data_IF_127462060084
#
_entry.id   IF_127462060084
#
_cell.length_a   1.000
_cell.length_b   1.000
_cell.length_c   1.000
_cell.angle_alpha   90.00
_cell.angle_beta   90.00
_cell.angle_gamma   90.00
#
_symmetry.space_group_name_H-M   'P 1'
#
loop_
_entity.id
_entity.type
_entity.pdbx_description
1 polymer ?
#
# COMPACT_ATOMS: atom_id res chain seq x y z
N UNK A 1 6.14 6.59 -26.83
CA UNK A 1 5.24 5.16 -26.03
C UNK A 1 3.96 4.92 -25.94
N UNK A 2 3.28 6.31 -25.95
CA UNK A 2 1.85 6.71 -26.25
C UNK A 2 1.54 5.87 -27.60
N UNK A 3 1.95 6.02 -28.60
CA UNK A 3 1.76 5.38 -29.89
C UNK A 3 2.09 3.92 -30.13
N UNK A 4 3.19 3.27 -29.59
CA UNK A 4 3.50 2.12 -29.08
C UNK A 4 2.17 1.58 -28.20
N UNK A 5 1.80 2.06 -27.25
CA UNK A 5 0.83 1.59 -26.46
C UNK A 5 -0.96 1.08 -27.16
N UNK A 6 -0.98 2.15 -27.99
CA UNK A 6 -2.03 1.75 -28.90
C UNK A 6 -1.83 0.75 -29.84
N UNK A 7 -0.87 0.81 -30.44
CA UNK A 7 -0.33 -0.23 -31.17
C UNK A 7 -0.03 -1.87 -30.82
N UNK A 8 -0.15 -2.05 -29.51
CA UNK A 8 -0.01 -3.16 -28.93
C UNK A 8 -0.85 -4.20 -29.11
N UNK A 9 -0.64 -5.13 -29.66
CA UNK A 9 -1.86 -6.23 -29.71
C UNK A 9 -1.57 -7.13 -28.76
N UNK A 10 -0.47 -7.55 -27.94
CA UNK A 10 -0.76 -8.62 -26.61
C UNK A 10 -1.62 -7.60 -26.14
N UNK A 11 -2.56 -7.76 -25.14
CA UNK A 11 -2.96 -7.31 -24.43
C UNK A 11 -2.63 -7.10 -22.69
N UNK A 12 -1.23 -7.78 -22.37
CA UNK A 12 -0.96 -8.28 -21.09
C UNK A 12 0.59 -7.37 -21.84
N UNK A 13 1.39 -6.97 -22.01
CA UNK A 13 2.43 -5.92 -22.73
C UNK A 13 1.68 -4.36 -22.93
N UNK A 14 0.29 -4.34 -23.56
CA UNK A 14 -0.36 -3.05 -23.06
C UNK A 14 -1.23 -3.39 -21.84
N UNK A 15 -1.00 -3.35 -21.48
CA UNK A 15 -1.45 -3.22 -19.84
C UNK A 15 -0.22 -2.63 -18.98
N UNK A 16 1.18 -3.34 -19.06
CA UNK A 16 2.18 -3.00 -19.21
C UNK A 16 2.47 -1.36 -19.41
N UNK A 17 2.81 -1.31 -21.07
CA UNK A 17 2.75 0.57 -21.60
C UNK A 17 1.86 1.47 -20.58
N UNK A 18 0.80 1.19 -20.42
CA UNK A 18 -0.30 1.33 -19.58
C UNK A 18 -0.16 2.34 -18.28
N UNK A 19 1.06 0.82 -17.61
CA UNK A 19 1.03 1.10 -16.06
C UNK A 19 2.28 1.84 -16.23
N UNK A 20 3.16 1.88 -16.99
CA UNK A 20 5.00 2.78 -17.42
C UNK A 20 4.09 4.46 -17.93
N UNK A 21 3.16 4.32 -18.72
CA UNK A 21 3.27 5.76 -19.03
C UNK A 21 2.51 6.46 -18.01
N UNK A 22 1.59 6.04 -17.19
CA UNK A 22 0.60 6.00 -16.14
C UNK A 22 2.43 6.97 -14.39
N UNK A 23 2.89 5.76 -14.58
CA UNK A 23 3.99 6.55 -13.53
C UNK A 23 5.09 6.99 -14.07
N UNK A 24 5.29 7.47 -15.51
CA UNK A 24 6.08 8.96 -16.00
C UNK A 24 5.32 10.19 -16.40
N UNK A 25 4.10 9.78 -16.43
CA UNK A 25 3.02 11.01 -15.96
C UNK A 25 3.11 11.70 -15.22
N UNK A 26 3.05 10.41 -14.04
CA UNK A 26 3.03 11.00 -12.59
C UNK A 26 4.32 11.18 -11.76
N UNK A 27 5.82 11.04 -12.07
CA UNK A 27 6.98 11.65 -12.30
C UNK A 27 7.21 12.58 -12.90
N UNK A 28 6.48 13.29 -13.88
CA UNK A 28 7.10 14.15 -15.11
C UNK A 28 6.38 15.44 -13.57
N UNK A 29 5.13 15.25 -13.42
CA UNK A 29 4.40 15.84 -12.63
C UNK A 29 4.62 16.18 -11.17
N UNK A 30 5.22 15.12 -10.53
CA UNK A 30 6.35 15.46 -9.50
C UNK A 30 7.08 16.57 -9.66
N UNK A 31 7.96 16.16 -10.97
CA UNK A 31 9.67 16.57 -11.19
C UNK A 31 9.31 18.53 -11.14
N UNK A 32 7.80 18.22 -12.07
CA UNK A 32 7.52 20.28 -11.93
C UNK A 32 6.13 20.70 -10.89
N UNK A 33 6.51 20.13 -9.59
CA UNK A 33 5.35 20.18 -9.09
C UNK A 33 5.41 21.83 -8.11
N UNK A 34 6.47 22.70 -8.29
CA UNK A 34 6.63 24.04 -8.23
C UNK A 34 6.02 24.95 -9.56
N UNK A 35 6.17 24.19 -10.70
CA UNK A 35 5.77 25.21 -11.66
C UNK A 35 3.91 25.01 -11.53
N UNK A 36 3.71 23.80 -11.74
CA UNK A 36 2.17 23.20 -11.74
C UNK A 36 1.31 24.28 -11.05
N UNK A 37 2.07 24.11 -9.50
CA UNK A 37 0.85 25.01 -7.98
C UNK A 37 1.10 26.24 -8.57
N UNK A 38 2.12 26.84 -9.14
CA UNK A 38 1.82 28.13 -9.15
C UNK A 38 1.37 29.04 -10.56
N UNK A 39 0.59 27.83 -11.66
CA UNK A 39 -0.16 27.99 -12.58
C UNK A 39 -1.37 28.22 -12.06
N UNK A 40 -1.87 29.48 -12.60
CA UNK A 40 -3.11 29.99 -12.48
C UNK A 40 -4.26 28.89 -13.67
N UNK A 41 -5.68 28.26 -12.52
CA UNK A 41 -6.44 27.38 -12.70
C UNK A 41 -6.75 28.02 -14.73
N UNK A 42 -6.07 28.05 -15.46
CA UNK A 42 -6.74 28.26 -16.65
C UNK A 42 -7.82 26.95 -17.25
N UNK A 43 -9.06 26.79 -16.94
CA UNK A 43 -10.58 26.07 -17.51
C UNK A 43 -9.60 26.28 -19.18
N UNK A 44 -9.00 25.46 -19.52
CA UNK A 44 -9.05 25.57 -21.26
C UNK A 44 -9.80 24.05 -21.39
N UNK A 45 -10.98 24.34 -21.75
CA UNK A 45 -11.56 22.67 -22.24
C UNK A 45 -10.85 21.95 -23.29
N UNK A 46 -9.84 22.34 -24.19
CA UNK A 46 -9.24 21.35 -24.76
C UNK A 46 -7.73 20.79 -24.05
N UNK A 47 -7.08 20.03 -24.14
CA UNK A 47 -5.66 19.51 -23.78
C UNK A 47 -4.67 20.03 -24.88
N UNK A 48 -3.75 20.94 -24.51
CA UNK A 48 -2.58 21.59 -25.30
C UNK A 48 -1.95 20.21 -25.61
N UNK A 49 -1.08 20.32 -27.20
CA UNK A 49 -0.81 19.38 -27.35
C UNK A 49 0.71 18.68 -26.88
N UNK A 50 1.28 20.18 -26.41
CA UNK A 50 2.73 20.27 -25.69
C UNK A 50 2.36 20.04 -24.24
N UNK A 51 2.85 19.06 -23.38
CA UNK A 51 2.50 18.39 -22.62
C UNK A 51 3.15 19.33 -21.25
N UNK A 52 3.99 20.61 -21.57
CA UNK A 52 4.63 21.49 -20.82
C UNK A 52 3.49 22.31 -20.58
N UNK A 53 2.50 22.26 -20.76
CA UNK A 53 1.31 23.61 -20.91
C UNK A 53 0.03 22.79 -19.87
N UNK A 54 -0.15 21.33 -19.70
CA UNK A 54 -0.79 20.88 -18.82
C UNK A 54 -1.16 21.38 -17.35
N UNK A 55 -2.51 21.52 -17.37
CA UNK A 55 -2.58 21.68 -15.71
C UNK A 55 -2.80 20.41 -15.08
N UNK A 56 -2.29 20.65 -14.15
CA UNK A 56 -2.73 19.99 -12.80
C UNK A 56 -4.05 18.60 -13.14
N UNK A 57 -5.00 18.95 -13.59
CA UNK A 57 -6.26 18.21 -13.82
C UNK A 57 -6.33 17.09 -15.37
N UNK A 58 -5.73 17.62 -16.06
CA UNK A 58 -5.12 17.37 -17.36
C UNK A 58 -4.18 16.15 -17.20
N UNK A 59 -2.91 16.29 -16.13
CA UNK A 59 -2.41 15.57 -15.88
C UNK A 59 -2.53 14.11 -14.72
N UNK A 60 -3.84 14.71 -13.94
CA UNK A 60 -4.79 13.43 -13.20
C UNK A 60 -5.66 12.84 -13.67
N UNK A 61 -6.08 13.24 -14.80
CA UNK A 61 -7.21 12.63 -15.64
C UNK A 61 -6.34 11.51 -16.79
N UNK A 62 -5.14 11.86 -17.00
CA UNK A 62 -4.49 11.13 -17.85
C UNK A 62 -3.97 10.22 -17.05
N UNK A 63 -3.48 10.16 -16.02
CA UNK A 63 -2.96 9.03 -14.84
C UNK A 63 -4.27 7.94 -14.26
N UNK A 64 -5.04 8.70 -14.28
CA UNK A 64 -6.02 7.67 -13.61
C UNK A 64 -6.81 6.76 -15.12
N UNK A 65 -6.39 7.02 -16.21
CA UNK A 65 -6.58 6.61 -17.57
C UNK A 65 -5.55 5.44 -17.47
N UNK A 66 -4.96 5.72 -17.41
CA UNK A 66 -3.70 5.19 -17.93
C UNK A 66 -3.53 3.85 -16.98
N UNK A 67 -4.14 4.48 -15.57
CA UNK A 67 -3.81 3.38 -14.80
C UNK A 67 -4.80 2.19 -14.61
N UNK A 68 -6.52 3.03 -14.74
CA UNK A 68 -7.71 1.96 -15.13
C UNK A 68 -7.23 1.26 -16.79
N UNK A 69 -6.91 1.77 -17.91
CA UNK A 69 -6.22 1.01 -18.74
C UNK A 69 -5.20 -0.30 -18.49
N UNK A 70 -4.28 0.15 -17.45
CA UNK A 70 -3.38 -1.22 -16.93
C UNK A 70 -3.96 -2.07 -16.63
N UNK A 71 -5.48 -1.82 -15.40
CA UNK A 71 -6.05 -2.90 -14.43
C UNK A 71 -6.98 -3.17 -15.57
N UNK A 72 -7.39 -3.00 -16.62
CA UNK A 72 -9.11 -3.59 -17.10
C UNK A 72 -8.82 -5.36 -17.48
N UNK A 73 -8.08 -5.69 -17.66
CA UNK A 73 -8.69 -7.23 -18.07
C UNK A 73 -7.72 -8.24 -16.23
N UNK A 74 -8.35 -8.25 -15.37
CA UNK A 74 -7.99 -8.58 -14.34
C UNK A 74 -7.31 -9.91 -14.42
N UNK A 75 -8.51 -10.56 -14.74
CA UNK A 75 -8.22 -12.47 -15.11
C UNK A 75 -7.13 -12.62 -15.98
N UNK A 76 -6.61 -12.13 -17.44
CA UNK A 76 -5.60 -12.16 -17.56
C UNK A 76 -5.09 -12.11 -17.03
N UNK A 77 -4.41 -10.87 -16.38
CA UNK A 77 -3.74 -10.29 -15.83
C UNK A 77 -3.09 -11.37 -14.69
N UNK A 78 -3.78 -12.02 -13.88
CA UNK A 78 -3.77 -12.80 -12.65
C UNK A 78 -3.39 -14.21 -13.03
N UNK A 79 -4.13 -14.56 -14.54
CA UNK A 79 -3.16 -15.65 -14.91
C UNK A 79 -1.87 -15.60 -15.85
N UNK A 80 -0.89 -14.41 -15.75
CA UNK A 80 -0.12 -14.30 -15.87
C UNK A 80 1.30 -14.08 -15.14
N UNK A 81 1.72 -14.93 -14.81
CA UNK A 81 3.10 -15.07 -14.11
C UNK A 81 4.22 -13.88 -14.23
N UNK A 82 4.62 -13.20 -13.44
CA UNK A 82 5.54 -12.04 -13.82
C UNK A 82 6.96 -12.47 -13.94
N UNK A 83 7.47 -14.16 -13.89
CA UNK A 83 8.50 -14.59 -14.17
C UNK A 83 8.80 -14.29 -15.73
N UNK A 84 7.70 -14.31 -16.87
CA UNK A 84 7.47 -15.13 -17.69
C UNK A 84 8.22 -13.50 -18.33
N UNK A 85 8.21 -12.07 -17.81
CA UNK A 85 9.09 -11.08 -17.95
C UNK A 85 10.51 -10.67 -17.38
N UNK A 86 10.70 -11.69 -16.75
CA UNK A 86 12.39 -11.44 -16.43
C UNK A 86 13.53 -11.42 -17.41
N UNK A 87 14.55 -10.22 -17.65
CA UNK A 87 14.75 -10.10 -16.78
C UNK A 87 14.37 -8.16 -16.36
N UNK A 88 13.20 -8.17 -17.15
CA UNK A 88 12.79 -6.63 -17.07
C UNK A 88 11.98 -6.62 -15.44
N UNK A 89 11.33 -7.23 -15.42
CA UNK A 89 10.43 -7.43 -13.70
C UNK A 89 11.29 -8.62 -13.02
N UNK A 90 12.40 -8.08 -11.81
CA UNK A 90 13.17 -8.68 -10.94
C UNK A 90 11.85 -9.17 -9.50
N UNK A 91 12.70 -10.19 -9.79
CA UNK A 91 11.72 -11.24 -8.76
C UNK A 91 12.65 -11.24 -7.33
N UNK A 92 12.70 -10.74 -6.12
CA UNK A 92 13.76 -10.31 -4.89
C UNK A 92 13.02 -11.76 -3.70
N UNK A 93 13.62 -12.43 -3.25
CA UNK A 93 13.43 -13.24 -2.14
C UNK A 93 12.63 -11.86 -1.50
N UNK A 94 12.24 -10.78 -0.71
CA UNK A 94 11.60 -10.34 -0.22
C UNK A 94 10.36 -9.89 -0.92
N UNK A 95 10.33 -10.25 -1.91
CA UNK A 95 9.08 -9.93 -3.25
C UNK A 95 7.97 -10.68 -2.32
N UNK A 96 6.83 -10.58 -1.59
CA UNK A 96 6.06 -11.40 -1.04
C UNK A 96 5.51 -11.96 -1.83
N UNK A 97 4.69 -12.61 -1.17
CA UNK A 97 3.95 -14.17 -1.76
C UNK A 97 2.75 -14.00 -2.64
N UNK A 98 2.42 -12.71 -3.06
CA UNK A 98 1.64 -13.20 -3.87
C UNK A 98 1.71 -13.92 -5.07
N UNK A 99 0.79 -14.74 -5.40
CA UNK A 99 1.24 -15.49 -6.67
C UNK A 99 2.56 -15.29 -7.93
N UNK A 100 2.82 -13.89 -7.66
CA UNK A 100 4.10 -13.80 -8.70
C UNK A 100 3.25 -13.38 -10.35
N UNK A 101 2.45 -12.45 -9.82
CA UNK A 101 0.75 -12.56 -10.60
C UNK A 101 1.37 -11.26 -11.56
N UNK A 102 1.25 -11.24 -12.90
CA UNK A 102 0.69 -9.07 -13.33
C UNK A 102 0.35 -8.60 -13.13
N UNK A 103 -1.07 -8.95 -12.11
CA UNK A 103 -2.29 -8.11 -11.68
C UNK A 103 -1.64 -7.39 -10.45
N UNK A 104 -0.91 -8.18 -9.72
CA UNK A 104 -0.40 -7.99 -8.36
C UNK A 104 0.89 -6.37 -8.84
N UNK A 105 1.63 -6.90 -9.54
CA UNK A 105 2.82 -5.94 -9.96
C UNK A 105 2.16 -4.43 -10.33
N UNK A 106 1.11 -5.23 -11.43
CA UNK A 106 0.51 -3.40 -12.00
C UNK A 106 -0.42 -2.86 -10.96
N UNK A 107 -1.15 -3.51 -10.26
CA UNK A 107 -2.23 -2.73 -9.03
C UNK A 107 -1.10 -1.84 -8.09
N UNK A 108 0.48 -2.40 -7.66
CA UNK A 108 1.51 -2.34 -6.99
C UNK A 108 1.75 -0.84 -7.59
N UNK A 109 2.11 -0.89 -8.92
CA UNK A 109 2.51 -0.06 -9.49
C UNK A 109 1.46 1.57 -9.83
N UNK A 110 0.58 1.42 -10.11
CA UNK A 110 -0.96 2.16 -9.84
C UNK A 110 -0.98 2.72 -8.65
N UNK A 111 -0.74 1.87 -7.70
CA UNK A 111 -0.79 3.01 -6.11
C UNK A 111 0.12 4.01 -6.12
N UNK A 112 1.63 2.95 -6.88
CA UNK A 112 2.63 3.85 -6.26
C UNK A 112 2.52 5.48 -7.70
N UNK A 113 1.84 4.95 -8.56
CA UNK A 113 1.50 6.29 -9.21
C UNK A 113 0.75 7.28 -8.60
N UNK A 114 -0.67 6.84 -8.24
CA UNK A 114 -1.42 7.69 -7.09
C UNK A 114 -0.64 8.62 -6.02
N UNK A 115 0.18 8.01 -5.24
CA UNK A 115 0.94 8.46 -4.37
C UNK A 115 1.79 9.12 -4.44
N UNK A 116 2.49 9.21 -5.58
CA UNK A 116 3.02 10.73 -6.44
C UNK A 116 2.31 11.88 -6.63
N UNK A 117 0.95 11.61 -6.72
CA UNK A 117 -0.05 12.83 -6.83
C UNK A 117 -0.29 13.69 -4.84
N UNK A 118 0.10 13.09 -4.46
CA UNK A 118 0.40 13.49 -2.91
C UNK A 118 0.31 15.30 -3.10
N UNK A 119 0.13 16.16 -1.87
CA UNK A 119 0.11 17.84 -2.14
C UNK A 119 -0.18 18.22 -3.79
N UNK A 120 -1.00 17.81 -4.27
CA UNK A 120 -1.60 18.70 -5.82
C UNK A 120 -3.03 18.69 -4.93
N UNK A 121 -3.67 18.87 -4.41
CA UNK A 121 -5.26 18.93 -3.65
C UNK A 121 -5.94 18.24 -4.28
N UNK A 122 -5.20 16.94 -4.99
CA UNK A 122 -6.66 15.81 -5.53
C UNK A 122 -6.36 14.56 -4.53
N UNK A 123 -6.36 15.00 -3.07
CA UNK A 123 -6.61 13.53 -2.09
C UNK A 123 -8.09 12.84 -2.03
N UNK A 124 -9.07 13.42 -2.21
CA UNK A 124 -10.05 13.00 -2.03
C UNK A 124 -10.15 11.87 -3.11
N UNK A 125 -9.87 12.29 -4.17
CA UNK A 125 -9.80 11.41 -5.54
C UNK A 125 -8.84 10.12 -5.68
N UNK A 126 -7.51 10.56 -4.65
CA UNK A 126 -6.44 10.07 -4.76
C UNK A 126 -6.91 8.59 -3.87
N UNK A 127 -7.53 8.84 -2.44
CA UNK A 127 -7.83 7.78 -1.62
C UNK A 127 -8.88 7.01 -1.95
N UNK A 128 -10.07 7.69 -2.88
CA UNK A 128 -11.16 6.89 -3.31
C UNK A 128 -10.59 5.63 -4.40
N UNK A 129 -9.31 6.14 -5.41
CA UNK A 129 -8.88 5.41 -6.52
C UNK A 129 -8.03 4.38 -6.18
N UNK A 130 -7.20 4.23 -4.71
CA UNK A 130 -6.58 3.51 -3.93
C UNK A 130 -7.45 2.44 -3.82
N UNK A 131 -8.26 2.86 -3.03
CA UNK A 131 -9.49 2.09 -2.01
C UNK A 131 -9.67 1.23 -2.85
N UNK A 132 -10.17 1.54 -3.89
CA UNK A 132 -11.11 0.97 -5.39
C UNK A 132 -10.20 -0.34 -5.61
N UNK A 133 -8.98 0.56 -5.92
CA UNK A 133 -7.98 -0.83 -6.68
C UNK A 133 -7.81 -2.17 -5.45
N UNK A 134 -7.47 -1.59 -4.02
CA UNK A 134 -7.34 -2.56 -3.43
C UNK A 134 -8.50 -3.64 -3.22
N UNK A 135 -9.81 -3.09 -3.07
CA UNK A 135 -11.13 -3.76 -3.07
C UNK A 135 -11.06 -4.64 -4.35
N UNK A 136 -10.87 -4.19 -5.39
CA UNK A 136 -11.07 -4.92 -6.77
C UNK A 136 -10.04 -5.88 -6.75
N UNK A 137 -9.18 -5.87 -6.35
CA UNK A 137 -7.44 -7.23 -5.90
C UNK A 137 -7.85 -7.96 -4.94
N UNK A 138 -9.14 -7.66 -4.01
CA UNK A 138 -9.10 -8.58 -3.09
C UNK A 138 -10.62 -9.27 -3.71
N UNK A 139 -11.39 -8.57 -4.44
CA UNK A 139 -12.21 -9.81 -4.92
C UNK A 139 -11.54 -10.65 -5.96
N UNK A 140 -10.80 -9.67 -6.62
CA UNK A 140 -10.37 -10.80 -7.85
C UNK A 140 -9.72 -12.31 -7.02
N UNK A 141 -8.67 -11.74 -5.93
CA UNK A 141 -8.50 -13.12 -5.31
C UNK A 141 -8.85 -14.03 -4.51
N UNK A 142 -10.61 -13.36 -4.57
CA UNK A 142 -11.47 -14.22 -3.66
C UNK A 142 -12.54 -15.27 -4.28
N UNK A 143 -12.08 -14.84 -5.66
CA UNK A 143 -12.78 -15.52 -6.78
C UNK A 143 -12.16 -16.29 -7.41
N UNK A 144 -11.19 -16.52 -7.32
CA UNK A 144 -9.33 -17.50 -7.59
C UNK A 144 -8.98 -18.42 -6.69
N UNK A 145 -9.41 -19.71 -7.49
CA UNK A 145 -8.81 -20.62 -6.08
C UNK A 145 -7.26 -20.95 -6.45
N UNK A 146 -7.19 -20.89 -4.80
CA UNK A 146 -5.63 -21.26 -4.49
C UNK A 146 -4.83 -19.80 -4.42
N UNK A 147 -5.44 -18.54 -4.14
CA UNK A 147 -5.02 -17.24 -3.82
C UNK A 147 -5.58 -16.93 -2.80
N UNK A 148 -5.86 -17.64 -1.57
CA UNK A 148 -5.72 -17.51 -0.21
C UNK A 148 -4.87 -16.68 0.64
N UNK A 149 -3.81 -17.23 0.24
CA UNK A 149 -2.74 -16.63 0.72
C UNK A 149 -2.51 -15.22 0.20
N UNK A 150 -2.31 -14.66 -1.16
CA UNK A 150 -2.74 -13.85 -1.94
C UNK A 150 -3.74 -12.73 -1.06
N UNK A 151 -5.14 -13.40 -1.09
CA UNK A 151 -5.81 -12.43 -0.16
C UNK A 151 -6.20 -11.65 1.04
N UNK A 152 -5.02 -13.02 1.85
CA UNK A 152 -4.68 -12.57 3.17
C UNK A 152 -3.97 -11.46 2.93
N UNK A 153 -2.58 -11.26 1.87
CA UNK A 153 -1.39 -10.27 2.12
C UNK A 153 -2.33 -9.27 1.59
N UNK A 154 -3.20 -9.41 0.27
CA UNK A 154 -3.51 -8.30 0.12
C UNK A 154 -4.73 -7.36 1.32
N UNK A 155 -5.42 -8.23 1.87
CA UNK A 155 -6.04 -7.67 3.02
C UNK A 155 -5.20 -6.42 4.16
N UNK A 156 -4.11 -7.49 4.51
CA UNK A 156 -3.11 -6.82 5.35
C UNK A 156 -2.71 -5.17 4.60
N UNK A 157 -2.37 -5.17 3.04
CA UNK A 157 -1.87 -4.14 3.05
C UNK A 157 -3.09 -3.27 2.55
N UNK A 158 -3.82 -3.83 2.42
CA UNK A 158 -5.10 -2.51 2.27
C UNK A 158 -5.18 -1.75 3.89
N UNK A 159 -5.48 -2.92 4.58
CA UNK A 159 -5.49 -2.07 6.04
C UNK A 159 -4.26 -1.33 6.61
N UNK A 160 -2.93 -1.69 6.01
CA UNK A 160 -1.68 -0.61 6.23
C UNK A 160 -1.64 0.75 5.56
N UNK A 161 -2.34 0.99 4.33
CA UNK A 161 -2.64 1.62 3.74
C UNK A 161 -3.82 2.37 4.49
N UNK A 162 -4.94 2.02 4.80
CA UNK A 162 -6.02 2.79 5.40
C UNK A 162 -5.75 3.11 6.44
N UNK A 163 -4.39 2.71 7.68
CA UNK A 163 -4.26 3.26 8.70
C UNK A 163 -3.24 4.20 8.37
N UNK A 164 -2.09 4.64 7.18
CA UNK A 164 -1.03 5.05 7.38
C UNK A 164 -1.35 6.51 6.11
N UNK A 165 -1.90 6.38 5.59
CA UNK A 165 -2.47 6.97 4.24
C UNK A 165 -4.30 7.39 4.13
N UNK A 166 -4.78 6.78 4.73
CA UNK A 166 -6.37 7.17 4.05
C UNK A 166 -6.63 8.04 4.93
N UNK A 167 -6.59 7.46 5.95
CA UNK A 167 -7.33 8.88 7.21
C UNK A 167 -6.03 9.96 7.42
N UNK A 168 -4.97 10.55 6.86
CA UNK A 168 -4.15 11.37 7.26
C UNK A 168 -4.37 12.75 7.24
N UNK A 169 -5.53 13.13 6.33
CA UNK A 169 -5.76 13.99 5.95
C UNK A 169 -7.09 14.82 6.34
N UNK A 170 -7.53 14.89 8.04
CA UNK A 170 -8.70 14.98 7.88
C UNK A 170 -8.14 16.00 9.25
N UNK A 171 -8.89 17.03 9.81
CA UNK A 171 -8.95 17.81 10.80
C UNK A 171 -8.82 17.41 11.92
N UNK A 172 -7.95 17.78 12.94
CA UNK A 172 -8.00 17.59 14.52
C UNK A 172 -9.79 18.42 15.09
N UNK A 173 -10.50 17.66 15.51
CA UNK A 173 -10.12 16.49 16.49
C UNK A 173 -11.03 15.44 15.72
N UNK A 174 -11.48 15.46 14.77
CA UNK A 174 -12.23 14.20 13.44
C UNK A 174 -11.27 13.18 13.43
N UNK A 175 -9.80 13.52 13.08
CA UNK A 175 -9.13 12.28 12.72
C UNK A 175 -8.80 12.08 13.70
N UNK A 176 -8.77 11.99 15.48
CA UNK A 176 -8.53 11.00 16.69
C UNK A 176 -9.12 10.19 16.52
N UNK A 177 -10.83 10.64 16.30
CA UNK A 177 -11.89 9.57 16.45
C UNK A 177 -12.13 8.40 15.77
N UNK A 178 -11.11 8.89 14.31
CA UNK A 178 -11.83 8.13 12.93
C UNK A 178 -10.22 7.09 12.84
N UNK A 179 -9.08 7.20 13.36
CA UNK A 179 -8.04 6.89 13.82
C UNK A 179 -8.27 5.68 14.56
N UNK A 180 -8.80 6.08 15.70
CA UNK A 180 -8.89 5.29 16.74
C UNK A 180 -10.43 4.37 16.45
N UNK A 181 -11.45 4.56 15.40
CA UNK A 181 -12.55 3.67 15.54
C UNK A 181 -11.34 2.53 14.16
N UNK A 182 -10.60 3.51 13.22
CA UNK A 182 -9.71 2.46 12.58
C UNK A 182 -9.41 1.41 13.04
N UNK A 183 -8.41 1.81 14.14
CA UNK A 183 -7.65 0.85 14.99
C UNK A 183 -8.60 -0.55 15.83
N UNK A 184 -9.45 0.09 16.05
CA UNK A 184 -10.06 -1.04 16.26
C UNK A 184 -10.72 -1.88 15.08
N UNK A 185 -11.26 -1.32 14.01
CA UNK A 185 -11.62 -2.29 13.04
C UNK A 185 -10.51 -2.85 12.45
N UNK A 186 -9.36 -2.78 12.54
CA UNK A 186 -8.01 -3.17 12.00
C UNK A 186 -8.26 -4.72 13.15
N UNK A 187 -8.15 -4.46 14.67
CA UNK A 187 -7.85 -5.00 14.91
C UNK A 187 -8.91 -6.61 15.17
N UNK A 188 -9.89 -6.04 15.15
CA UNK A 188 -11.09 -6.98 14.70
C UNK A 188 -11.11 -7.84 13.61
N UNK A 189 -10.68 -7.27 12.59
CA UNK A 189 -9.93 -7.92 11.20
C UNK A 189 -8.52 -8.88 11.01
N UNK A 190 -7.93 -8.33 12.08
CA UNK A 190 -6.63 -9.22 12.45
C UNK A 190 -7.27 -10.88 13.04
N UNK A 191 -7.97 -10.77 13.90
CA UNK A 191 -8.77 -11.31 14.55
C UNK A 191 -9.25 -13.05 13.54
N UNK A 192 -10.12 -11.92 13.04
CA UNK A 192 -11.00 -12.85 12.11
C UNK A 192 -10.09 -13.64 11.04
N UNK A 193 -9.03 -13.12 10.45
CA UNK A 193 -7.83 -13.18 9.60
C UNK A 193 -7.20 -14.49 10.29
N UNK A 194 -6.89 -14.74 11.23
CA UNK A 194 -6.54 -15.33 12.50
C UNK A 194 -7.43 -16.96 12.51
N UNK A 195 -8.54 -16.29 12.93
CA UNK A 195 -9.81 -17.59 12.94
C UNK A 195 -10.00 -18.45 11.51
N UNK A 196 -9.49 -17.91 10.38
CA UNK A 196 -10.13 -18.34 9.03
C UNK A 196 -8.48 -18.53 8.25
N UNK A 197 -7.63 -18.14 8.47
CA UNK A 197 -6.43 -18.57 8.27
C UNK A 197 -5.20 -19.12 9.17
N UNK A 198 -5.87 -19.71 10.34
CA UNK A 198 -4.71 -19.80 10.81
C UNK A 198 -4.07 -21.32 10.57
N UNK A 199 -4.55 -22.10 9.76
CA UNK A 199 -3.74 -23.63 9.73
C UNK A 199 -2.51 -23.05 8.13
N UNK A 200 -2.57 -21.74 8.26
CA UNK A 200 -1.59 -21.76 6.80
C UNK A 200 -0.68 -20.91 7.17
N UNK A 201 0.89 -21.17 6.81
CA UNK A 201 1.81 -20.64 7.35
C UNK A 201 2.13 -19.43 7.34
N UNK A 202 1.33 -18.12 5.77
CA UNK A 202 1.25 -17.20 5.83
C UNK A 202 0.59 -16.26 6.99
N UNK A 203 -0.46 -16.88 7.77
CA UNK A 203 -1.21 -16.86 8.88
C UNK A 203 -0.45 -15.90 10.49
N UNK A 204 1.25 -16.20 10.04
CA UNK A 204 2.22 -15.63 10.54
C UNK A 204 2.31 -14.29 10.01
N UNK A 205 1.86 -13.57 9.29
CA UNK A 205 2.13 -12.61 8.82
C UNK A 205 0.88 -11.28 9.53
N UNK A 206 -0.25 -11.92 9.56
CA UNK A 206 -1.31 -11.61 10.64
C UNK A 206 -0.58 -11.24 11.91
N UNK A 207 -0.06 -11.99 12.52
CA UNK A 207 0.58 -11.92 14.23
C UNK A 207 1.65 -10.87 14.08
N UNK A 208 2.67 -11.02 12.85
CA UNK A 208 3.33 -9.68 12.72
C UNK A 208 2.90 -7.74 12.70
N UNK A 209 1.69 -8.67 11.89
CA UNK A 209 0.50 -6.80 11.45
C UNK A 209 0.04 -6.73 12.85
N UNK A 210 -0.29 -7.98 13.33
CA UNK A 210 -0.85 -6.94 14.98
C UNK A 210 0.36 -7.08 15.73
N UNK A 211 0.93 -7.40 16.06
CA UNK A 211 2.02 -7.28 17.15
C UNK A 211 2.87 -5.79 17.25
N UNK A 212 2.59 -5.49 15.82
CA UNK A 212 3.28 -4.32 15.56
C UNK A 212 2.27 -3.03 15.72
N UNK A 213 0.81 -3.19 15.93
CA UNK A 213 -0.12 -2.48 14.96
C UNK A 213 -0.31 -2.37 17.07
N UNK A 214 -0.52 -3.26 17.86
CA UNK A 214 -0.63 -3.39 19.41
C UNK A 214 0.32 -2.63 20.12
N UNK A 215 1.95 -2.57 19.32
CA UNK A 215 2.87 -1.66 20.18
C UNK A 215 3.20 -0.35 19.84
N UNK A 216 2.40 0.27 18.81
CA UNK A 216 2.12 1.16 18.44
C UNK A 216 1.11 2.06 18.66
N UNK A 217 -0.05 1.40 19.95
CA UNK A 217 -0.80 2.40 19.88
C UNK A 217 -0.68 3.34 20.83
N UNK A 218 -1.70 4.22 21.35
CA UNK A 218 -1.61 5.08 22.56
C UNK A 218 -3.10 5.09 23.17
N UNK A 219 -2.88 4.64 24.78
CA UNK A 219 -1.36 3.93 25.05
C UNK A 219 -0.86 2.60 24.69
N UNK A 220 0.00 2.26 24.47
CA UNK A 220 1.35 1.27 24.35
C UNK A 220 0.38 0.06 24.77
N UNK A 221 0.21 -0.93 23.88
CA UNK A 221 -0.19 -2.60 24.61
C UNK A 221 0.54 -3.51 24.51
N UNK A 222 1.84 -3.16 25.26
CA UNK A 222 3.11 -3.83 24.84
C UNK A 222 2.94 -5.41 25.52
N UNK A 223 2.09 -5.41 26.67
CA UNK A 223 2.16 -7.13 27.01
C UNK A 223 1.13 -8.03 26.19
N UNK A 224 0.37 -7.25 25.55
CA UNK A 224 -0.31 -7.97 24.37
C UNK A 224 -0.15 -8.52 23.23
N UNK A 225 1.13 -7.29 23.45
CA UNK A 225 2.15 -7.58 21.48
C UNK A 225 3.03 -8.60 21.76
N UNK A 226 2.99 -8.70 22.93
CA UNK A 226 4.39 -9.89 23.52
C UNK A 226 3.38 -10.78 23.69
N UNK A 227 2.26 -11.26 23.58
CA UNK A 227 1.69 -12.55 24.24
C UNK A 227 1.36 -12.56 22.19
N UNK A 228 1.24 -11.90 21.59
CA UNK A 228 0.91 -12.33 20.10
C UNK A 228 2.34 -12.51 19.55
N UNK A 229 3.43 -12.02 19.74
CA UNK A 229 4.66 -12.30 19.65
C UNK A 229 4.77 -13.71 19.65
N UNK A 230 4.67 -14.56 21.06
CA UNK A 230 5.02 -15.67 21.73
C UNK A 230 4.26 -17.17 20.82
N UNK A 231 2.75 -16.46 20.70
CA UNK A 231 1.75 -17.16 19.64
C UNK A 231 2.43 -17.71 18.38
N UNK A 232 2.65 -17.00 17.75
CA UNK A 232 2.94 -16.67 16.31
C UNK A 232 4.24 -16.89 16.35
N UNK A 233 5.44 -17.02 17.35
CA UNK A 233 6.45 -17.98 17.47
C UNK A 233 6.49 -19.57 17.38
N UNK A 234 5.56 -19.64 18.14
CA UNK A 234 4.95 -20.83 18.91
C UNK A 234 4.70 -22.10 17.56
N UNK A 235 3.41 -21.31 16.64
CA UNK A 235 2.73 -21.65 15.71
C UNK A 235 3.24 -21.39 14.31
N UNK A 236 4.21 -20.75 13.89
CA UNK A 236 4.71 -20.94 12.80
C UNK A 236 6.17 -20.55 12.64
N UNK A 237 6.94 -21.54 13.32
CA UNK A 237 8.82 -21.46 13.06
C UNK A 237 9.29 -21.65 12.54
N UNK A 238 9.06 -21.94 11.58
CA UNK A 238 9.43 -22.72 9.85
C UNK A 238 8.49 -20.88 9.24
N UNK A 239 7.88 -20.72 9.86
CA UNK A 239 8.07 -19.35 8.39
C UNK A 239 8.84 -18.38 8.26
N UNK A 240 9.19 -18.35 7.35
CA UNK A 240 10.59 -17.75 6.08
C UNK A 240 10.66 -16.10 6.93
N UNK A 241 9.88 -15.57 7.81
CA UNK A 241 9.69 -14.09 8.21
C UNK A 241 9.43 -13.97 9.05
N UNK A 242 9.84 -15.19 10.38
CA UNK A 242 9.79 -15.43 11.85
C UNK A 242 10.37 -14.99 12.68
N UNK A 243 11.68 -14.09 11.97
CA UNK A 243 12.84 -13.33 12.90
C UNK A 243 11.94 -11.93 13.04
N UNK A 244 11.03 -11.33 12.40
CA UNK A 244 10.52 -10.09 12.26
C UNK A 244 9.49 -10.38 13.68
N UNK A 245 8.87 -11.56 14.01
CA UNK A 245 8.00 -11.27 15.46
C UNK A 245 9.19 -11.85 16.42
N UNK A 246 10.48 -12.08 16.30
CA UNK A 246 11.43 -12.09 16.98
C UNK A 246 12.04 -10.90 17.36
N UNK A 247 12.06 -10.11 16.33
CA UNK A 247 12.59 -8.54 16.01
C UNK A 247 12.05 -7.87 17.51
N UNK A 248 10.42 -8.00 17.00
CA UNK A 248 9.53 -7.52 17.91
C UNK A 248 9.34 -7.52 19.13
N UNK A 249 9.87 -8.26 19.68
CA UNK A 249 9.51 -9.16 20.71
C UNK A 249 10.69 -8.69 21.68
N UNK A 250 11.60 -9.01 21.16
CA UNK A 250 12.75 -8.22 21.50
C UNK A 250 13.13 -6.88 22.24
N UNK A 251 12.49 -5.92 20.72
CA UNK A 251 12.24 -4.16 21.38
C UNK A 251 11.35 -4.34 22.12
N UNK A 252 10.41 -5.36 22.30
CA UNK A 252 9.03 -4.75 23.42
C UNK A 252 9.92 -4.61 24.91
N UNK A 253 11.33 -6.00 24.92
CA UNK A 253 11.57 -6.24 26.20
C UNK A 253 13.11 -5.69 26.37
N UNK A 254 13.00 -4.73 25.67
CA UNK A 254 14.54 -3.82 25.73
C UNK A 254 13.86 -2.77 26.39
N UNK A 255 14.40 -2.56 27.65
CA UNK A 255 13.85 -1.26 28.85
C UNK A 255 14.40 -0.32 27.96
N UNK A 256 13.27 0.92 27.92
CA UNK A 256 12.76 2.10 27.25
C UNK A 256 13.76 2.97 28.68
N UNK A 257 15.10 3.50 28.27
CA UNK A 257 15.65 4.44 29.12
C UNK A 257 14.93 6.20 28.82
N UNK A 258 14.30 6.37 29.51
CA UNK A 258 13.62 8.00 29.32
C UNK A 258 14.67 8.84 30.27
N UNK A 259 15.32 9.79 29.38
CA UNK A 259 16.16 10.95 30.10
C UNK A 259 14.64 11.76 30.01
N UNK A 260 14.73 12.72 31.01
CA UNK A 260 14.00 13.66 31.21
C UNK A 260 14.51 14.75 31.58
N UNK A 261 14.92 16.16 31.09
CA UNK A 261 15.55 17.36 31.49
C UNK A 261 14.83 17.63 32.97
N UNK A 262 15.06 18.22 34.10
CA UNK A 262 14.63 18.92 35.47
C UNK A 262 14.91 20.33 34.93
N UNK A 263 13.97 20.69 35.70
CA UNK A 263 13.67 22.68 35.69
C UNK A 263 15.15 23.32 35.75
N UNK A 264 16.46 22.50 36.51
CA UNK A 264 17.35 23.05 36.39
C UNK A 264 18.68 22.68 35.24
N UNK A 265 17.95 21.76 34.56
CA UNK A 265 18.79 21.38 33.13
C UNK A 265 19.62 20.34 33.36
N UNK A 266 19.37 19.47 34.16
CA UNK A 266 20.49 18.46 34.54
C UNK A 266 19.26 17.49 34.21
N UNK A 267 19.89 16.43 33.59
CA UNK A 267 19.43 14.97 33.37
C UNK A 267 19.11 14.26 34.33
N UNK A 268 17.75 13.76 34.37
CA UNK A 268 16.93 12.94 35.27
C UNK A 268 16.97 11.61 35.01
N UNK A 269 17.57 10.77 35.27
CA UNK A 269 17.12 9.15 35.19
C UNK A 269 16.28 8.61 35.95
N UNK A 270 14.78 8.02 35.52
CA UNK A 270 13.47 7.54 35.65
C UNK A 270 13.60 6.18 35.56
#
# INVERSE_FOLDING_TARGET
>A
MESWAQSERNPVNKAILHSLLAYEYADLMRKNRRVLLSRTLLTVDEVPEDIREWSISQFVDKIDRCNRASLQDSIRLLNTSAEQYVPFVVLEDGSRFYGHDMYHLLVSRAVDAYRQLDGFSVDSLVQTRIERIYLDMMNAYRHRAGSEDAMLLCCLDYWNWKLTGGISQQPYPTFRMRQEKANREYLEVLDKLIKEYGSREVCAEVYIHKANHLRRLEPKRADEALKVCEEGLKRYPAYKRINELKNIREQILQPELILTMNESGYPAIR
#
